data_IF_145261422462
#
_entry.id   IF_145261422462
#
_cell.length_a   1.000
_cell.length_b   1.000
_cell.length_c   1.000
_cell.angle_alpha   90.00
_cell.angle_beta   90.00
_cell.angle_gamma   90.00
#
_symmetry.space_group_name_H-M   'P 1'
#
loop_
_entity.id
_entity.type
_entity.pdbx_description
1 polymer ?
#
# COMPACT_ATOMS: atom_id res chain seq x y z
N UNK A 1 -3.32 58.65 12.71
CA UNK A 1 -2.93 57.42 13.65
C UNK A 1 -3.73 57.14 14.16
N UNK A 2 -4.88 56.41 12.81
CA UNK A 2 -5.90 55.38 13.50
C UNK A 2 -5.77 54.70 14.65
N UNK A 3 -7.01 54.76 15.40
CA UNK A 3 -6.98 53.89 16.54
C UNK A 3 -8.19 52.80 16.70
N UNK A 4 -7.56 51.65 16.17
CA UNK A 4 -8.63 50.64 15.66
C UNK A 4 -8.96 49.90 17.23
N UNK A 5 -10.11 50.98 17.25
CA UNK A 5 -10.71 50.50 18.65
C UNK A 5 -11.85 48.94 18.09
N UNK A 6 -10.80 47.42 18.36
CA UNK A 6 -10.67 46.24 18.26
C UNK A 6 -12.16 46.24 19.32
N UNK A 7 -13.86 46.76 19.00
CA UNK A 7 -14.56 46.87 19.63
C UNK A 7 -14.41 45.14 20.49
N UNK A 8 -14.92 45.11 21.95
CA UNK A 8 -14.55 44.23 22.85
C UNK A 8 -15.46 43.00 22.38
N UNK A 9 -16.57 43.58 21.56
CA UNK A 9 -17.35 42.17 21.11
C UNK A 9 -16.95 40.96 19.94
N UNK A 10 -15.31 41.54 18.73
CA UNK A 10 -15.08 40.66 18.38
C UNK A 10 -13.90 39.54 18.35
N UNK A 11 -13.25 39.96 19.81
CA UNK A 11 -12.73 39.59 19.99
C UNK A 11 -13.17 38.25 21.17
N UNK A 12 -14.62 38.66 22.07
CA UNK A 12 -15.43 37.53 22.53
C UNK A 12 -15.90 36.53 21.77
N UNK A 13 -16.11 37.28 20.33
CA UNK A 13 -16.62 36.14 19.00
C UNK A 13 -15.75 35.51 18.40
N UNK A 14 -14.52 35.95 18.14
CA UNK A 14 -13.27 35.03 18.18
C UNK A 14 -13.28 33.83 19.36
N UNK A 15 -13.25 34.35 20.53
CA UNK A 15 -12.57 33.30 21.66
C UNK A 15 -13.52 32.50 21.97
N UNK A 16 -14.81 32.89 21.53
CA UNK A 16 -16.06 31.77 21.88
C UNK A 16 -16.10 31.11 20.33
N UNK A 17 -15.87 31.45 19.18
CA UNK A 17 -15.21 30.42 17.61
C UNK A 17 -14.03 29.75 18.11
N UNK A 18 -13.17 30.21 18.74
CA UNK A 18 -12.33 29.22 19.01
C UNK A 18 -12.31 27.84 20.55
N UNK A 19 -13.26 28.31 21.60
CA UNK A 19 -13.81 27.64 22.32
C UNK A 19 -14.79 26.82 21.46
N UNK A 20 -15.72 26.81 21.13
CA UNK A 20 -16.76 26.26 20.21
C UNK A 20 -15.74 25.07 19.58
N UNK A 21 -14.64 25.25 19.10
CA UNK A 21 -13.88 24.35 18.08
C UNK A 21 -13.09 23.63 18.90
N UNK A 22 -13.05 23.67 20.13
CA UNK A 22 -12.26 23.12 21.17
C UNK A 22 -13.50 22.10 22.23
N UNK A 23 -14.69 22.36 21.86
CA UNK A 23 -15.63 21.75 22.40
C UNK A 23 -16.69 21.19 21.35
N UNK A 24 -15.92 20.67 19.72
CA UNK A 24 -16.75 20.08 19.35
C UNK A 24 -17.47 18.31 19.85
N UNK A 25 -18.31 18.13 20.00
CA UNK A 25 -18.56 16.70 20.53
C UNK A 25 -17.67 15.78 19.78
N UNK A 26 -17.34 15.70 18.86
CA UNK A 26 -16.13 15.09 18.20
C UNK A 26 -15.50 14.74 18.74
N UNK A 27 -14.59 15.98 19.33
CA UNK A 27 -13.07 15.92 19.34
C UNK A 27 -13.04 15.21 21.13
N UNK A 28 -13.71 15.51 22.10
CA UNK A 28 -14.41 14.97 23.43
C UNK A 28 -14.36 13.28 23.06
N UNK A 29 -15.42 12.72 22.18
CA UNK A 29 -15.42 11.48 21.86
C UNK A 29 -14.79 11.07 21.29
N UNK A 30 -13.82 11.60 20.40
CA UNK A 30 -13.12 11.07 20.44
C UNK A 30 -11.70 10.65 20.95
N UNK A 31 -11.31 11.57 21.81
CA UNK A 31 -10.72 11.31 23.02
C UNK A 31 -10.88 10.48 24.09
N UNK A 32 -12.34 10.60 24.05
CA UNK A 32 -13.18 9.17 25.25
C UNK A 32 -12.57 7.66 24.51
N UNK A 33 -12.73 7.53 22.91
CA UNK A 33 -12.56 6.37 22.22
C UNK A 33 -11.04 5.83 22.44
N UNK A 34 -10.13 6.86 22.49
CA UNK A 34 -8.72 6.58 22.58
C UNK A 34 -8.18 6.60 23.60
N UNK A 35 -8.96 6.97 24.76
CA UNK A 35 -8.99 6.83 26.20
C UNK A 35 -9.24 5.76 26.80
N UNK A 36 -10.68 4.71 26.45
CA UNK A 36 -10.87 3.34 26.29
C UNK A 36 -9.65 2.53 26.31
N UNK A 37 -9.52 2.83 24.27
CA UNK A 37 -8.09 2.02 24.37
C UNK A 37 -7.09 1.81 24.71
N UNK A 38 -6.58 3.11 25.30
CA UNK A 38 -5.38 3.13 26.35
C UNK A 38 -5.12 2.64 27.21
N UNK A 39 -6.51 1.98 27.95
CA UNK A 39 -6.57 1.57 29.39
C UNK A 39 -7.09 -0.45 29.05
N UNK A 40 -7.22 -0.45 27.51
CA UNK A 40 -7.72 -2.04 27.32
C UNK A 40 -9.28 -2.08 27.49
N UNK A 41 -10.42 -1.19 27.69
CA UNK A 41 -11.44 -1.60 28.28
C UNK A 41 -12.29 -1.58 27.07
N UNK A 42 -12.06 -2.56 26.09
CA UNK A 42 -12.74 -3.22 25.66
C UNK A 42 -14.18 -3.07 24.88
N UNK A 43 -14.99 -3.80 26.14
CA UNK A 43 -16.10 -3.78 26.22
C UNK A 43 -16.89 -2.18 26.23
N UNK A 44 -16.10 -1.46 26.80
CA UNK A 44 -16.59 0.55 26.43
C UNK A 44 -16.18 0.83 25.09
N UNK A 45 -15.36 0.13 24.35
CA UNK A 45 -14.25 0.88 23.25
C UNK A 45 -15.63 0.21 22.06
N UNK A 46 -15.94 -1.26 22.32
CA UNK A 46 -16.97 -1.58 21.47
C UNK A 46 -18.50 -1.06 21.53
N UNK A 47 -18.69 -0.70 22.66
CA UNK A 47 -19.96 0.04 22.84
C UNK A 47 -20.33 1.62 22.28
N UNK A 48 -19.00 2.17 22.66
CA UNK A 48 -18.76 3.62 22.00
C UNK A 48 -18.79 3.49 20.59
N UNK A 49 -18.45 2.40 19.71
CA UNK A 49 -17.94 2.31 18.72
C UNK A 49 -19.67 1.86 18.42
N UNK A 50 -20.45 1.23 18.57
CA UNK A 50 -21.87 0.69 18.09
C UNK A 50 -22.55 2.00 18.16
N UNK A 51 -22.56 2.76 19.63
CA UNK A 51 -23.56 3.91 19.74
C UNK A 51 -23.03 5.51 18.95
N UNK A 52 -22.12 5.53 18.24
CA UNK A 52 -21.81 6.84 17.92
C UNK A 52 -21.04 6.27 16.51
N UNK A 53 -20.79 7.53 15.87
CA UNK A 53 -20.17 8.21 14.36
C UNK A 53 -18.47 8.81 15.63
N UNK A 54 -17.56 8.61 14.56
CA UNK A 54 -16.47 8.60 14.69
C UNK A 54 -15.88 9.02 13.12
N UNK A 55 -14.83 10.21 13.17
CA UNK A 55 -13.95 10.47 11.78
C UNK A 55 -13.21 9.66 11.60
N UNK A 56 -12.93 9.19 10.30
CA UNK A 56 -12.19 7.93 9.81
C UNK A 56 -10.80 7.98 10.52
N UNK A 57 -10.23 9.42 10.75
CA UNK A 57 -8.70 9.65 11.53
C UNK A 57 -8.50 8.83 12.76
N UNK A 58 -9.77 9.04 13.42
CA UNK A 58 -10.24 8.80 15.14
C UNK A 58 -9.87 7.70 15.02
N UNK A 59 -10.99 6.87 14.10
CA UNK A 59 -10.82 5.16 14.29
C UNK A 59 -9.28 4.39 13.42
N UNK A 60 -8.79 5.04 12.38
CA UNK A 60 -7.38 5.00 12.05
C UNK A 60 -6.84 5.13 13.38
N UNK A 61 -6.36 5.78 13.98
CA UNK A 61 -5.74 5.87 15.91
C UNK A 61 -6.09 4.94 16.48
N UNK A 62 -7.35 5.07 16.83
CA UNK A 62 -8.29 3.66 17.71
C UNK A 62 -7.51 2.46 17.00
N UNK A 63 -7.09 2.11 16.06
CA UNK A 63 -6.69 0.90 15.01
C UNK A 63 -5.71 0.33 15.47
N UNK A 64 -4.51 1.64 15.70
CA UNK A 64 -3.82 1.40 15.30
C UNK A 64 -3.11 1.20 17.27
N UNK A 65 -3.83 2.14 17.63
CA UNK A 65 -3.44 1.66 18.94
C UNK A 65 -3.86 0.75 19.56
N UNK A 66 -4.50 0.05 19.62
CA UNK A 66 -5.40 -1.06 19.54
C UNK A 66 -4.17 -2.51 19.46
N UNK A 67 -3.98 -2.31 17.85
CA UNK A 67 -2.42 -3.05 17.73
C UNK A 67 -1.36 -2.99 18.60
N UNK A 68 -0.87 -1.87 18.68
CA UNK A 68 0.27 -1.43 19.37
C UNK A 68 0.15 -2.13 20.88
N UNK A 69 -0.81 -1.89 21.43
CA UNK A 69 -0.71 -2.23 23.10
C UNK A 69 -1.47 -3.85 23.43
N UNK A 70 -2.02 -4.59 21.81
CA UNK A 70 -2.08 -6.02 22.09
C UNK A 70 -0.53 -6.60 23.08
N UNK A 71 -0.90 -7.51 23.81
CA UNK A 71 0.42 -8.26 24.63
C UNK A 71 -0.65 -9.31 24.74
N UNK A 72 0.21 -10.34 24.93
CA UNK A 72 -0.08 -11.97 24.89
C UNK A 72 -0.75 -12.27 26.40
N UNK A 73 -0.07 -11.48 27.31
CA UNK A 73 0.22 -11.16 28.59
C UNK A 73 -1.18 -9.96 29.12
N UNK A 74 -1.15 -9.15 28.25
CA UNK A 74 -1.83 -7.87 28.77
C UNK A 74 -3.12 -7.89 28.72
N UNK A 75 -3.77 -6.13 28.69
CA UNK A 75 -5.04 -5.92 29.22
C UNK A 75 -5.94 -6.17 27.43
N UNK A 76 -4.95 -6.68 26.08
CA UNK A 76 -5.66 -6.61 25.13
C UNK A 76 -5.52 -7.88 24.15
N UNK A 77 -6.07 -8.87 24.57
CA UNK A 77 -5.88 -10.12 24.12
C UNK A 77 -5.37 -9.84 22.24
N UNK A 78 -5.05 -11.12 21.69
CA UNK A 78 -5.02 -10.89 20.00
C UNK A 78 -6.73 -10.93 19.59
N UNK A 79 -7.29 -11.81 20.35
CA UNK A 79 -9.13 -12.12 20.04
C UNK A 79 -9.81 -10.66 20.47
N UNK A 80 -9.27 -10.27 21.02
CA UNK A 80 -10.22 -8.77 21.22
C UNK A 80 -9.94 -7.78 20.06
N UNK A 81 -8.55 -8.09 19.52
CA UNK A 81 -7.75 -6.85 18.87
C UNK A 81 -8.55 -7.05 17.31
N UNK A 82 -8.29 -8.25 17.30
CA UNK A 82 -9.42 -9.31 16.06
C UNK A 82 -10.75 -8.32 15.74
N UNK A 83 -11.48 -8.14 17.29
CA UNK A 83 -12.86 -7.75 17.01
C UNK A 83 -13.01 -5.92 16.75
N UNK A 84 -12.16 -5.66 17.66
CA UNK A 84 -12.08 -4.33 17.23
C UNK A 84 -11.67 -3.55 16.19
N UNK A 85 -10.57 -4.49 15.70
CA UNK A 85 -10.27 -4.16 13.92
C UNK A 85 -10.80 -4.31 13.51
N UNK A 86 -11.94 -5.41 13.30
CA UNK A 86 -13.22 -5.03 12.30
C UNK A 86 -14.10 -4.24 12.63
N UNK A 87 -14.48 -4.05 13.94
CA UNK A 87 -15.36 -3.30 14.09
C UNK A 87 -14.70 -1.76 13.14
N UNK A 88 -13.37 -1.39 13.37
CA UNK A 88 -13.17 -0.28 13.24
C UNK A 88 -12.90 -0.27 11.81
N UNK A 89 -12.82 -1.40 11.42
CA UNK A 89 -13.16 -0.93 9.68
C UNK A 89 -13.85 -0.84 9.04
N UNK A 90 -15.00 -1.83 9.28
CA UNK A 90 -16.66 -1.49 9.20
C UNK A 90 -17.35 -0.13 9.35
N UNK A 91 -16.47 0.39 10.05
CA UNK A 91 -16.77 1.95 10.52
C UNK A 91 -16.12 2.91 9.83
N UNK A 92 -15.01 2.41 8.78
CA UNK A 92 -14.86 3.48 7.63
C UNK A 92 -12.86 3.74 7.97
N UNK A 93 -12.40 2.95 9.35
CA UNK A 93 -11.41 3.55 9.59
C UNK A 93 -10.40 3.55 8.67
N UNK A 94 -9.06 4.28 8.43
CA UNK A 94 -8.32 4.44 7.33
C UNK A 94 -7.47 3.59 7.68
N UNK A 95 -7.38 3.01 7.22
CA UNK A 95 -6.44 1.25 7.36
C UNK A 95 -4.85 1.40 7.12
N UNK A 96 -4.41 2.54 6.36
CA UNK A 96 -3.57 2.53 6.33
C UNK A 96 -2.77 4.05 6.85
N UNK A 97 -3.16 4.32 8.05
CA UNK A 97 -2.67 5.38 8.59
C UNK A 97 -1.68 5.61 9.69
N UNK A 98 -0.57 6.19 8.97
CA UNK A 98 0.31 5.60 10.19
C UNK A 98 0.99 6.05 11.33
N UNK A 99 1.29 6.00 12.52
CA UNK A 99 1.64 6.65 13.72
C UNK A 99 2.78 7.72 13.42
N UNK A 100 3.20 8.19 14.48
CA UNK A 100 4.26 9.22 14.57
C UNK A 100 5.68 8.48 14.09
N UNK A 101 6.08 7.46 14.20
CA UNK A 101 6.87 6.39 13.48
C UNK A 101 6.62 6.20 12.16
N UNK A 102 5.79 6.60 11.17
CA UNK A 102 5.43 6.03 9.91
C UNK A 102 4.97 4.27 9.98
N UNK A 103 4.52 3.78 11.12
CA UNK A 103 3.86 2.52 11.81
C UNK A 103 2.33 2.35 10.82
N UNK A 104 2.35 1.73 10.46
CA UNK A 104 0.91 1.18 9.70
C UNK A 104 0.34 0.33 10.76
N UNK A 105 -1.05 -0.17 10.55
CA UNK A 105 -1.92 -1.07 11.15
C UNK A 105 -1.14 -2.79 10.88
N UNK A 106 -0.83 -2.42 9.76
CA UNK A 106 -0.02 -4.13 8.79
C UNK A 106 1.06 -4.33 9.24
N UNK A 107 1.77 -3.12 9.99
CA UNK A 107 3.26 -3.44 10.12
C UNK A 107 3.38 -3.84 11.58
N UNK A 108 2.33 -3.22 12.40
CA UNK A 108 1.95 -3.80 13.81
C UNK A 108 1.32 -5.18 13.80
N UNK A 109 0.59 -5.70 13.27
CA UNK A 109 0.13 -7.00 12.95
C UNK A 109 1.45 -8.08 12.57
N UNK A 110 2.15 -7.63 11.52
CA UNK A 110 3.34 -8.45 11.63
C UNK A 110 4.23 -8.46 12.41
N UNK A 111 4.68 -7.68 13.10
CA UNK A 111 5.57 -7.40 14.22
C UNK A 111 4.86 -8.20 15.45
N UNK A 112 3.36 -8.57 15.40
CA UNK A 112 3.11 -9.62 16.75
C UNK A 112 2.51 -10.62 15.99
N UNK A 113 2.85 -11.39 15.04
CA UNK A 113 2.40 -12.46 14.29
C UNK A 113 0.97 -12.64 14.46
N UNK A 114 -0.22 -11.53 14.02
CA UNK A 114 -1.52 -11.92 14.70
C UNK A 114 -1.78 -12.00 12.76
N UNK A 115 -1.86 -13.02 12.37
CA UNK A 115 -2.46 -13.83 11.54
C UNK A 115 -3.18 -13.18 10.82
N UNK A 116 -4.62 -13.72 11.59
CA UNK A 116 -5.64 -12.79 11.67
C UNK A 116 -6.33 -11.83 11.00
N UNK A 117 -5.61 -10.62 12.10
CA UNK A 117 -5.62 -9.58 11.53
C UNK A 117 -4.86 -9.06 10.72
N UNK A 118 -3.69 -9.17 10.17
CA UNK A 118 -3.00 -9.16 9.20
C UNK A 118 -3.78 -9.35 7.70
N UNK A 119 -4.60 -10.47 8.26
CA UNK A 119 -5.33 -10.87 6.59
C UNK A 119 -6.75 -10.15 6.31
N UNK A 120 -7.32 -9.72 7.60
CA UNK A 120 -8.67 -8.82 7.59
C UNK A 120 -8.02 -7.11 6.52
N UNK A 121 -7.20 -6.61 7.53
CA UNK A 121 -6.26 -5.34 7.23
C UNK A 121 -6.08 -5.60 5.41
N UNK A 122 -5.17 -6.32 4.94
CA UNK A 122 -4.97 -6.32 3.40
C UNK A 122 -6.24 -6.50 2.71
N UNK A 123 -7.46 -7.86 3.07
CA UNK A 123 -8.76 -7.73 2.43
C UNK A 123 -9.32 -6.16 2.84
N UNK A 124 -9.36 -5.41 3.49
CA UNK A 124 -9.94 -3.69 3.75
C UNK A 124 -8.84 -2.77 2.88
N UNK A 125 -8.14 -3.67 1.98
CA UNK A 125 -6.60 -2.30 0.99
C UNK A 125 -5.94 -1.63 2.65
N UNK A 126 -5.20 -2.59 3.00
CA UNK A 126 -4.05 -1.99 3.36
C UNK A 126 -2.79 -2.38 2.59
N UNK A 127 -1.54 -1.60 2.64
CA UNK A 127 -0.78 -1.28 1.58
C UNK A 127 0.21 -2.07 2.16
N UNK A 128 0.49 -3.36 1.41
CA UNK A 128 1.76 -3.90 2.12
C UNK A 128 3.31 -3.42 1.95
N UNK A 129 3.59 -2.25 0.69
CA UNK A 129 4.43 -1.46 0.42
C UNK A 129 4.76 -0.64 1.22
N UNK A 130 4.12 0.10 1.99
CA UNK A 130 5.11 1.15 2.86
C UNK A 130 5.75 0.87 3.60
N UNK A 131 6.38 2.00 3.97
CA UNK A 131 7.52 1.67 4.89
C UNK A 131 7.38 2.58 6.60
N UNK A 132 8.09 2.52 7.34
CA UNK A 132 8.25 3.38 8.26
C UNK A 132 9.63 3.82 8.18
N UNK A 133 9.55 5.16 9.23
CA UNK A 133 11.07 6.14 9.21
C UNK A 133 12.35 5.17 8.99
N UNK A 134 11.95 3.52 9.05
CA UNK A 134 13.50 2.89 9.01
C UNK A 134 13.67 2.01 8.09
N UNK A 135 12.95 2.58 7.11
CA UNK A 135 12.46 2.16 5.88
C UNK A 135 11.82 0.39 6.07
N UNK A 136 11.63 -0.09 7.00
CA UNK A 136 10.64 -1.40 7.10
C UNK A 136 9.31 -1.31 6.91
N UNK A 137 8.66 -2.66 5.99
CA UNK A 137 7.63 -2.40 5.69
C UNK A 137 7.06 -3.55 6.26
N UNK A 138 5.88 -4.09 6.14
CA UNK A 138 5.10 -5.17 6.89
C UNK A 138 5.82 -6.57 6.58
N UNK A 139 6.55 -6.32 5.36
CA UNK A 139 7.16 -7.74 4.99
C UNK A 139 8.39 -8.37 6.13
N UNK A 140 9.20 -6.75 6.24
CA UNK A 140 10.04 -6.94 7.27
C UNK A 140 10.18 -7.21 8.51
N UNK A 141 8.76 -6.97 9.07
CA UNK A 141 8.60 -6.79 10.17
C UNK A 141 7.93 -8.20 10.12
N UNK A 142 7.46 -8.78 9.59
CA UNK A 142 7.25 -10.56 9.51
C UNK A 142 8.64 -11.38 9.45
N UNK A 143 9.46 -11.20 8.74
CA UNK A 143 10.64 -12.06 8.41
C UNK A 143 11.38 -11.48 9.42
N UNK A 144 11.90 -10.40 10.32
CA UNK A 144 12.79 -10.34 10.84
C UNK A 144 12.33 -10.36 12.35
N UNK A 145 11.63 -10.93 12.66
CA UNK A 145 11.31 -11.46 13.70
C UNK A 145 11.53 -12.88 14.34
N UNK A 146 11.14 -12.72 15.69
CA UNK A 146 11.44 -14.04 16.07
C UNK A 146 10.18 -15.39 15.56
N UNK A 147 10.69 -16.63 16.17
CA UNK A 147 9.76 -17.49 15.59
C UNK A 147 9.22 -18.03 14.69
N UNK A 148 8.24 -19.19 14.88
CA UNK A 148 7.57 -19.24 13.35
C UNK A 148 6.56 -18.64 12.95
N UNK A 149 6.79 -17.90 11.69
CA UNK A 149 5.91 -16.90 10.92
C UNK A 149 5.70 -17.48 10.04
N UNK A 150 5.80 -18.09 9.31
CA UNK A 150 5.87 -18.65 7.99
C UNK A 150 4.39 -18.37 7.38
N UNK A 151 3.45 -18.31 8.27
CA UNK A 151 2.12 -18.32 7.27
C UNK A 151 1.92 -16.45 7.51
N UNK A 152 2.09 -16.00 7.93
CA UNK A 152 2.09 -14.40 7.82
C UNK A 152 2.66 -14.06 7.09
N UNK A 153 4.00 -14.29 6.99
CA UNK A 153 5.14 -13.92 5.66
C UNK A 153 4.37 -14.26 4.62
N UNK A 154 4.39 -15.67 4.41
CA UNK A 154 3.49 -15.75 2.71
C UNK A 154 2.29 -15.03 2.84
N UNK A 155 1.89 -14.99 3.43
CA UNK A 155 0.35 -14.20 3.35
C UNK A 155 1.04 -12.56 2.74
N UNK A 156 2.05 -11.93 3.39
CA UNK A 156 2.36 -10.65 3.22
C UNK A 156 2.82 -11.09 1.30
N UNK A 157 3.44 -12.00 1.39
CA UNK A 157 3.96 -11.84 -0.25
C UNK A 157 3.25 -11.81 -1.31
N UNK A 158 1.75 -12.61 -1.06
CA UNK A 158 1.13 -13.53 -1.89
C UNK A 158 0.20 -11.68 -2.01
N UNK A 159 -0.34 -11.08 -0.75
CA UNK A 159 -0.37 -9.81 -1.15
C UNK A 159 0.30 -8.50 -1.64
N UNK A 160 1.64 -8.69 -1.49
CA UNK A 160 2.15 -7.55 -2.29
C UNK A 160 2.30 -8.45 -4.04
N UNK A 161 2.44 -9.80 -3.80
CA UNK A 161 1.99 -10.09 -5.60
C UNK A 161 0.85 -9.74 -5.75
N UNK A 162 -0.03 -10.19 -5.64
CA UNK A 162 -1.05 -9.75 -6.45
C UNK A 162 -1.55 -7.86 -6.74
N UNK A 163 -1.01 -7.11 -5.22
CA UNK A 163 -1.15 -5.86 -5.39
C UNK A 163 -0.05 -5.18 -6.17
N UNK A 164 0.97 -5.56 -6.47
CA UNK A 164 1.86 -4.79 -7.09
C UNK A 164 1.83 -4.48 -8.20
N UNK A 165 2.57 -3.35 -8.98
CA UNK A 165 2.11 -2.65 -10.18
C UNK A 165 3.48 -2.33 -10.60
N UNK A 166 3.40 -2.67 -12.25
CA UNK A 166 4.55 -2.27 -12.63
C UNK A 166 4.55 -1.42 -14.11
N UNK A 167 5.35 -0.34 -13.90
CA UNK A 167 4.89 0.80 -15.01
C UNK A 167 6.75 0.41 -15.85
N UNK A 168 6.41 0.06 -17.23
CA UNK A 168 7.12 -0.15 -18.15
C UNK A 168 6.85 1.64 -19.28
N UNK A 169 8.15 2.29 -19.20
CA UNK A 169 8.15 3.59 -19.76
C UNK A 169 9.55 4.08 -20.29
N UNK A 170 9.47 5.42 -21.28
CA UNK A 170 10.55 5.49 -21.97
C UNK A 170 11.16 4.17 -23.20
N UNK A 171 10.15 3.70 -23.79
CA UNK A 171 10.44 2.59 -24.52
C UNK A 171 10.71 3.42 -25.74
N UNK A 172 12.33 2.96 -26.45
CA UNK A 172 12.84 3.26 -27.57
C UNK A 172 13.32 1.96 -28.72
N UNK A 173 13.18 2.39 -29.41
CA UNK A 173 13.01 1.20 -30.91
C UNK A 173 14.60 1.51 -31.68
N UNK A 174 15.49 1.04 -31.64
CA UNK A 174 16.59 1.03 -33.08
C UNK A 174 16.92 -0.04 -33.48
N UNK A 175 16.72 0.16 -34.85
CA UNK A 175 17.02 -0.94 -36.25
C UNK A 175 18.42 -0.67 -36.06
N UNK A 176 19.30 -1.92 -36.17
CA UNK A 176 20.50 -2.17 -36.55
C UNK A 176 20.80 -3.27 -37.41
N UNK A 177 21.12 -3.78 -38.69
CA UNK A 177 20.94 -4.64 -39.27
C UNK A 177 19.55 -5.55 -38.92
N UNK A 178 19.81 -7.01 -38.88
CA UNK A 178 18.94 -7.52 -38.73
C UNK A 178 17.71 -7.71 -37.87
N UNK A 179 18.02 -7.05 -37.08
CA UNK A 179 17.64 -6.92 -35.23
C UNK A 179 17.15 -5.24 -35.02
N UNK A 180 16.28 -5.51 -34.17
CA UNK A 180 15.24 -4.62 -33.37
C UNK A 180 15.75 -4.06 -32.03
N UNK A 181 16.14 -3.51 -31.87
CA UNK A 181 16.47 -3.12 -30.14
C UNK A 181 15.75 -2.43 -29.77
N UNK A 182 15.07 -2.83 -28.41
CA UNK A 182 14.10 -2.27 -27.55
C UNK A 182 14.36 -2.19 -26.16
N UNK A 183 14.69 -0.84 -26.01
CA UNK A 183 14.84 -0.04 -24.20
C UNK A 183 14.27 0.58 -24.11
N UNK A 184 13.85 0.12 -22.80
CA UNK A 184 12.62 0.46 -21.29
C UNK A 184 13.84 0.73 -20.27
N UNK A 185 12.90 1.47 -19.34
CA UNK A 185 12.67 1.92 -18.40
C UNK A 185 11.60 0.57 -17.54
N UNK A 186 12.33 0.36 -16.47
CA UNK A 186 11.47 -0.52 -15.07
C UNK A 186 11.14 0.61 -14.35
N UNK A 187 9.86 0.22 -13.75
CA UNK A 187 9.77 0.82 -12.45
C UNK A 187 8.41 -0.01 -11.76
N UNK A 188 8.88 -0.42 -10.48
CA UNK A 188 7.98 -1.09 -9.43
C UNK A 188 8.28 -1.85 -7.96
N UNK A 189 8.01 -1.80 -7.49
CA UNK A 189 8.23 -2.51 -6.00
C UNK A 189 9.50 -3.57 -5.55
N UNK A 190 9.47 -4.42 -6.75
CA UNK A 190 10.58 -5.83 -6.70
C UNK A 190 10.62 -6.11 -8.31
N UNK A 191 11.46 -7.52 -8.39
CA UNK A 191 11.53 -7.78 -10.08
C UNK A 191 10.85 -8.56 -10.59
N UNK A 192 10.27 -7.59 -11.52
CA UNK A 192 9.24 -8.40 -12.63
C UNK A 192 9.53 -9.25 -13.84
N UNK A 193 8.96 -9.84 -14.06
CA UNK A 193 8.55 -10.70 -15.01
C UNK A 193 8.41 -9.37 -16.59
N UNK A 194 9.18 -9.61 -17.44
CA UNK A 194 8.73 -9.07 -18.34
C UNK A 194 8.55 -9.56 -19.50
N UNK A 195 7.65 -9.44 -21.14
CA UNK A 195 7.13 -9.52 -21.99
C UNK A 195 7.28 -8.75 -22.93
N UNK A 196 7.71 -9.07 -24.50
CA UNK A 196 7.39 -8.56 -25.53
C UNK A 196 6.37 -8.90 -26.39
N UNK A 197 5.48 -7.87 -26.67
CA UNK A 197 4.51 -8.29 -27.51
C UNK A 197 4.21 -7.37 -28.83
N UNK A 198 4.00 -8.45 -29.80
CA UNK A 198 3.95 -7.24 -31.55
C UNK A 198 2.15 -7.81 -31.23
N UNK A 199 1.59 -6.78 -31.94
CA UNK A 199 0.54 -6.65 -32.34
C UNK A 199 0.09 -6.53 -33.61
N UNK A 200 -0.81 -6.67 -34.67
CA UNK A 200 -0.66 -6.40 -36.25
C UNK A 200 -0.61 -7.90 -36.68
N UNK A 201 -1.73 -7.74 -37.80
CA UNK A 201 -0.80 -8.26 -39.41
C UNK A 201 -0.82 -10.25 -39.59
N UNK A 202 -1.93 -10.76 -38.55
CA UNK A 202 -1.89 -11.86 -37.69
C UNK A 202 -0.62 -12.74 -37.51
N UNK A 203 0.33 -12.30 -37.39
CA UNK A 203 1.93 -13.26 -36.56
C UNK A 203 2.20 -12.80 -35.18
N UNK A 204 2.59 -13.81 -35.03
CA UNK A 204 3.21 -14.04 -33.50
C UNK A 204 4.79 -13.95 -32.99
N UNK A 205 5.42 -13.45 -32.45
CA UNK A 205 6.43 -13.24 -32.17
C UNK A 205 7.07 -15.03 -31.43
N UNK A 206 8.37 -15.09 -32.14
CA UNK A 206 8.51 -16.44 -31.57
C UNK A 206 9.69 -16.58 -30.35
N UNK A 207 9.49 -16.82 -29.31
CA UNK A 207 10.00 -16.55 -28.16
C UNK A 207 11.67 -16.60 -28.27
N UNK A 208 12.07 -18.03 -29.20
CA UNK A 208 13.29 -18.31 -29.15
C UNK A 208 14.35 -17.33 -30.28
N UNK A 209 13.53 -16.25 -30.89
CA UNK A 209 13.75 -14.76 -31.75
C UNK A 209 14.54 -13.68 -30.90
N UNK A 210 13.93 -13.84 -30.08
CA UNK A 210 14.09 -13.06 -28.84
C UNK A 210 14.70 -13.01 -27.74
N UNK A 211 15.60 -12.14 -27.13
CA UNK A 211 16.88 -12.26 -26.00
C UNK A 211 16.58 -10.80 -25.16
N UNK A 212 17.74 -10.82 -24.17
CA UNK A 212 17.69 -9.80 -23.28
C UNK A 212 16.63 -10.01 -22.25
N UNK A 213 16.09 -9.06 -21.31
CA UNK A 213 14.77 -9.11 -20.18
C UNK A 213 13.79 -9.71 -20.15
N UNK A 214 13.21 -10.64 -21.62
CA UNK A 214 12.20 -11.13 -22.28
C UNK A 214 12.10 -12.36 -21.00
N UNK A 215 10.93 -12.63 -20.10
CA UNK A 215 10.80 -14.18 -19.49
C UNK A 215 11.31 -14.17 -18.23
N UNK A 216 12.82 -13.00 -18.13
CA UNK A 216 13.27 -13.28 -16.55
C UNK A 216 12.63 -12.52 -15.63
N UNK A 217 12.96 -12.44 -14.58
CA UNK A 217 12.70 -11.41 -13.24
C UNK A 217 13.65 -10.23 -13.99
N UNK A 218 13.49 -9.21 -13.94
CA UNK A 218 14.19 -7.99 -13.70
C UNK A 218 13.82 -7.13 -13.02
N UNK A 219 14.74 -6.77 -12.35
CA UNK A 219 15.13 -5.71 -11.49
C UNK A 219 14.75 -4.14 -12.02
N UNK A 220 13.71 -3.50 -11.50
CA UNK A 220 14.10 -2.55 -11.57
C UNK A 220 14.68 -1.22 -12.07
N UNK A 221 14.66 -0.33 -12.64
CA UNK A 221 15.84 0.34 -13.32
C UNK A 221 15.56 0.95 -14.69
N UNK A 222 16.79 1.35 -14.72
CA UNK A 222 16.61 2.42 -16.21
C UNK A 222 17.57 1.39 -17.54
N UNK A 223 17.27 1.79 -18.79
CA UNK A 223 18.20 1.41 -19.94
C UNK A 223 18.06 -0.46 -19.93
N UNK A 224 17.23 -0.84 -19.85
CA UNK A 224 16.53 -2.23 -19.94
C UNK A 224 16.78 -2.71 -21.27
N UNK A 225 17.18 -3.68 -21.97
CA UNK A 225 17.14 -4.27 -23.04
C UNK A 225 16.48 -5.33 -23.44
N UNK A 226 15.69 -5.19 -24.59
CA UNK A 226 15.70 -6.76 -25.41
C UNK A 226 16.26 -6.74 -26.89
N UNK A 227 16.56 -8.01 -27.44
CA UNK A 227 17.06 -8.01 -28.65
C UNK A 227 15.85 -8.69 -29.64
N UNK A 228 15.32 -8.17 -30.66
CA UNK A 228 14.43 -8.91 -31.22
C UNK A 228 14.67 -9.09 -33.13
N UNK A 229 15.20 -10.69 -33.09
CA UNK A 229 15.61 -10.54 -34.48
C UNK A 229 14.33 -11.06 -35.78
N UNK A 230 13.99 -10.00 -36.19
CA UNK A 230 12.88 -9.39 -37.10
C UNK A 230 12.91 -10.40 -38.12
N UNK A 231 13.92 -10.76 -39.01
CA UNK A 231 14.26 -11.11 -40.09
C UNK A 231 14.21 -12.98 -39.76
N UNK A 232 14.14 -13.42 -38.68
CA UNK A 232 13.51 -14.68 -38.84
C UNK A 232 12.21 -14.94 -37.94
N UNK A 233 11.67 -13.62 -37.76
CA UNK A 233 10.20 -13.72 -37.26
C UNK A 233 9.14 -13.27 -37.93
N UNK A 234 9.62 -12.36 -39.56
CA UNK A 234 9.46 -12.07 -40.27
C UNK A 234 9.52 -13.00 -41.44
N UNK A 235 8.25 -13.50 -42.12
CA UNK A 235 8.47 -14.55 -43.51
C UNK A 235 8.51 -13.21 -44.58
N UNK A 236 9.10 -14.12 -45.50
CA UNK A 236 9.27 -13.06 -47.01
C UNK A 236 7.98 -12.94 -47.51
N UNK A 237 7.56 -11.68 -47.72
CA UNK A 237 6.59 -10.89 -48.32
C UNK A 237 5.73 -10.46 -46.98
N UNK A 238 6.14 -10.27 -46.14
CA UNK A 238 5.35 -9.17 -45.02
C UNK A 238 5.66 -8.02 -45.77
N UNK A 239 4.34 -7.31 -45.98
CA UNK A 239 4.38 -6.38 -46.80
C UNK A 239 4.40 -4.71 -45.99
N UNK A 240 4.82 -4.81 -44.57
CA UNK A 240 4.90 -3.55 -43.87
C UNK A 240 3.45 -3.23 -42.75
N UNK A 241 2.53 -4.00 -43.00
CA UNK A 241 1.17 -3.78 -42.14
C UNK A 241 1.88 -3.15 -41.30
N UNK A 242 1.47 -1.63 -40.17
CA UNK A 242 1.84 -1.50 -39.08
C UNK A 242 1.81 -2.10 -37.73
N UNK A 243 2.84 -2.64 -37.09
CA UNK A 243 2.91 -3.12 -35.94
C UNK A 243 3.05 -2.62 -34.79
N UNK A 244 2.49 -2.66 -33.95
CA UNK A 244 2.06 -2.32 -32.44
C UNK A 244 3.46 -3.06 -31.85
N UNK A 245 4.30 -2.79 -30.85
CA UNK A 245 5.25 -3.01 -30.00
C UNK A 245 5.20 -2.77 -28.33
N UNK A 246 4.75 -3.70 -27.54
CA UNK A 246 4.25 -3.50 -26.25
C UNK A 246 5.28 -4.52 -25.09
N UNK A 247 5.69 -2.90 -24.32
CA UNK A 247 7.06 -4.10 -23.75
C UNK A 247 6.22 -3.94 -21.78
N UNK A 248 5.76 -5.35 -21.42
CA UNK A 248 4.80 -5.62 -20.56
C UNK A 248 5.70 -6.01 -19.01
N UNK A 249 5.31 -5.63 -18.17
CA UNK A 249 5.85 -6.09 -17.11
C UNK A 249 4.71 -6.45 -15.80
N UNK A 250 4.77 -8.04 -15.30
CA UNK A 250 4.02 -8.36 -14.02
C UNK A 250 4.86 -8.64 -13.27
N UNK A 251 4.14 -9.37 -12.13
CA UNK A 251 4.90 -9.93 -10.74
C UNK A 251 4.70 -11.39 -11.27
N UNK A 252 3.65 -12.08 -11.98
CA UNK A 252 3.60 -13.25 -12.23
C UNK A 252 4.26 -13.76 -13.42
#
# INVERSE_FOLDING_TARGET
MRRIALTSACIVCFLLTAISALSEPGYILGNRLLGHVARGEIESVEDLLEQSAFGQEVLGQAMLTTLALADEEGFITERDTFRVVQLLIAKGAKVNQPDAYGRTPLMEACLKNFESTAWILLKAGANPFLTDRFGLSAYEYAKNARGDRETITWLIEKAREDQATFTVNNIRLRLQGDAVYVYYDLEGPFPAKVRLNAEGGGMKLLPRHVSGDVGAKVQPGTDRKIVWSLKKDLPKGFKQKEMTLDVMASSK
#
